data_IF_573309092205
#
_entry.id   IF_573309092205
#
_cell.length_a   1.000
_cell.length_b   1.000
_cell.length_c   1.000
_cell.angle_alpha   90.00
_cell.angle_beta   90.00
_cell.angle_gamma   90.00
#
_symmetry.space_group_name_H-M   'P 1'
#
loop_
_entity.id
_entity.type
_entity.pdbx_description
1 polymer ?
#
# COMPACT_ATOMS: atom_id res chain seq x y z
N UNK A 1 2.87 -70.59 -26.96
CA UNK A 1 1.82 -70.73 -25.85
C UNK A 1 1.96 -70.31 -24.49
N UNK A 2 1.09 -69.71 -24.18
CA UNK A 2 1.05 -69.38 -22.94
C UNK A 2 0.57 -70.29 -21.92
N UNK A 3 1.10 -70.51 -20.39
CA UNK A 3 0.39 -70.61 -19.19
C UNK A 3 1.15 -69.95 -17.97
N UNK A 4 0.13 -69.43 -17.27
CA UNK A 4 0.40 -68.59 -16.23
C UNK A 4 0.60 -69.21 -14.81
N UNK A 5 1.53 -68.56 -13.88
CA UNK A 5 1.63 -68.97 -12.39
C UNK A 5 1.51 -67.58 -11.74
N UNK A 6 0.10 -66.99 -11.43
CA UNK A 6 -0.15 -66.60 -10.51
C UNK A 6 -0.37 -66.96 -8.93
N UNK A 7 0.85 -66.62 -8.30
CA UNK A 7 0.65 -66.99 -7.02
C UNK A 7 0.75 -66.10 -6.09
N UNK A 8 -0.45 -65.52 -5.47
CA UNK A 8 -0.79 -64.36 -4.44
C UNK A 8 -0.18 -65.38 -3.14
N UNK A 9 0.67 -64.02 -2.88
CA UNK A 9 1.22 -64.35 -0.97
C UNK A 9 0.89 -62.81 -0.09
N UNK A 10 -0.45 -63.11 -0.17
CA UNK A 10 -0.45 -61.82 1.34
C UNK A 10 -0.41 -61.95 2.30
N UNK A 11 -0.25 -61.09 2.72
CA UNK A 11 0.34 -61.15 4.69
C UNK A 11 1.48 -61.75 4.96
N UNK A 12 2.62 -60.64 4.81
CA UNK A 12 3.62 -60.50 6.24
C UNK A 12 3.33 -58.72 6.55
N UNK A 13 2.65 -58.62 7.00
CA UNK A 13 2.78 -57.40 8.01
C UNK A 13 2.60 -58.21 9.08
N UNK A 14 3.63 -57.83 10.18
CA UNK A 14 3.83 -57.32 11.12
C UNK A 14 5.10 -57.78 12.06
N UNK A 15 5.93 -56.70 12.76
CA UNK A 15 7.20 -56.70 13.54
C UNK A 15 8.28 -56.13 12.91
N UNK A 16 8.04 -54.64 11.78
CA UNK A 16 8.92 -53.73 11.82
C UNK A 16 8.64 -52.40 12.68
N UNK A 17 8.94 -52.26 13.77
CA UNK A 17 8.09 -51.54 14.89
C UNK A 17 8.00 -49.52 14.02
N UNK A 18 6.94 -49.61 13.98
CA UNK A 18 6.31 -48.06 13.88
C UNK A 18 7.47 -46.93 14.28
N UNK A 19 8.24 -46.45 13.71
CA UNK A 19 8.92 -45.50 13.99
C UNK A 19 7.34 -44.44 13.48
N UNK A 20 7.10 -44.38 14.85
CA UNK A 20 5.94 -42.99 14.81
C UNK A 20 6.76 -41.96 14.15
N UNK A 21 6.78 -41.66 12.99
CA UNK A 21 7.23 -40.54 12.33
C UNK A 21 6.92 -39.22 13.19
N UNK A 22 7.87 -38.76 14.34
CA UNK A 22 7.31 -37.26 14.41
C UNK A 22 6.71 -36.54 13.66
N UNK A 23 5.39 -36.78 13.92
CA UNK A 23 4.18 -35.94 13.11
C UNK A 23 4.90 -34.13 13.75
N UNK A 24 6.44 -33.49 12.61
CA UNK A 24 6.19 -32.58 12.92
C UNK A 24 5.27 -31.40 13.44
N UNK A 25 5.16 -30.70 14.38
CA UNK A 25 3.79 -30.40 14.20
C UNK A 25 3.68 -28.90 12.99
N UNK A 26 2.36 -29.26 12.00
CA UNK A 26 2.37 -28.40 10.69
C UNK A 26 2.44 -27.21 11.44
N UNK A 27 3.25 -26.14 11.25
CA UNK A 27 2.83 -24.69 11.97
C UNK A 27 1.87 -24.57 10.79
N UNK A 28 0.84 -24.39 11.39
CA UNK A 28 -0.03 -23.27 10.08
C UNK A 28 0.51 -22.21 10.43
N UNK A 29 1.10 -21.52 9.24
CA UNK A 29 0.79 -19.94 9.51
C UNK A 29 0.32 -19.69 9.43
N UNK A 30 -0.10 -18.09 9.68
CA UNK A 30 -1.38 -17.52 9.71
C UNK A 30 -1.96 -17.50 8.39
N UNK A 31 -0.84 -17.40 7.40
CA UNK A 31 -1.31 -17.22 6.35
C UNK A 31 -1.44 -18.64 5.61
N UNK A 32 -2.61 -19.17 5.84
CA UNK A 32 -3.55 -20.62 5.31
C UNK A 32 -3.24 -20.50 3.80
N UNK A 33 -2.78 -21.45 2.80
CA UNK A 33 -1.91 -21.61 1.29
C UNK A 33 -3.57 -21.38 0.43
N UNK A 34 -4.52 -20.88 1.03
CA UNK A 34 -6.03 -20.64 0.30
C UNK A 34 -6.31 -19.13 0.19
N UNK A 35 -5.15 -17.78 0.70
CA UNK A 35 -5.17 -16.78 0.04
C UNK A 35 -4.68 -16.39 -1.06
N UNK A 36 -5.34 -16.26 -2.28
CA UNK A 36 -4.60 -16.18 -3.76
C UNK A 36 -4.08 -14.35 -3.46
N UNK A 37 -2.87 -13.99 -3.41
CA UNK A 37 -2.18 -13.28 -3.09
C UNK A 37 -2.84 -12.17 -4.70
N UNK A 38 -2.71 -12.73 -5.54
CA UNK A 38 -2.95 -12.38 -7.27
C UNK A 38 -4.22 -11.84 -6.96
N UNK A 39 -5.52 -12.40 -6.41
CA UNK A 39 -6.97 -11.65 -6.48
C UNK A 39 -6.63 -11.12 -5.35
N UNK A 40 -6.38 -10.92 -4.22
CA UNK A 40 -5.70 -9.96 -3.50
C UNK A 40 -5.66 -8.52 -3.61
N UNK A 41 -4.10 -8.68 -4.04
CA UNK A 41 -3.70 -7.61 -5.09
C UNK A 41 -4.39 -7.13 -5.92
N UNK A 42 -5.46 -7.59 -6.90
CA UNK A 42 -6.13 -7.21 -7.98
C UNK A 42 -7.02 -6.14 -7.58
N UNK A 43 -7.65 -6.79 -6.28
CA UNK A 43 -8.65 -6.17 -5.44
C UNK A 43 -8.44 -4.72 -4.78
N UNK A 44 -6.91 -4.86 -4.21
CA UNK A 44 -6.85 -3.49 -3.94
C UNK A 44 -6.56 -2.67 -5.35
N UNK A 45 -6.01 -3.27 -6.02
CA UNK A 45 -5.60 -1.69 -7.21
C UNK A 45 -6.67 -1.51 -7.50
N UNK A 46 -7.96 -1.67 -7.62
CA UNK A 46 -9.19 -1.45 -8.60
C UNK A 46 -9.53 -0.52 -7.39
N UNK A 47 -9.51 -0.76 -5.75
CA UNK A 47 -10.09 0.01 -5.02
C UNK A 47 -9.33 1.23 -4.52
N UNK A 48 -8.13 1.32 -4.96
CA UNK A 48 -7.10 2.40 -4.92
C UNK A 48 -7.27 3.31 -6.22
N UNK A 49 -7.58 2.81 -7.19
CA UNK A 49 -7.84 3.51 -8.39
C UNK A 49 -8.78 4.55 -8.34
N UNK A 50 -10.21 3.65 -7.64
CA UNK A 50 -11.45 4.21 -7.82
C UNK A 50 -11.10 4.96 -6.48
N UNK A 51 -10.85 4.84 -5.36
CA UNK A 51 -10.39 5.97 -4.39
C UNK A 51 -9.66 7.03 -4.79
N UNK A 52 -8.74 7.12 -5.39
CA UNK A 52 -7.83 7.93 -6.22
C UNK A 52 -8.34 8.87 -6.81
N UNK A 53 -9.15 7.89 -8.13
CA UNK A 53 -9.98 9.14 -8.90
C UNK A 53 -11.20 9.83 -8.33
N UNK A 54 -11.78 8.86 -7.26
CA UNK A 54 -13.05 9.96 -6.60
C UNK A 54 -12.39 10.93 -5.94
N UNK A 55 -11.23 10.91 -4.63
CA UNK A 55 -11.04 11.58 -3.93
C UNK A 55 -10.08 13.10 -3.99
N UNK A 56 -9.54 12.59 -5.81
CA UNK A 56 -8.83 13.72 -5.98
C UNK A 56 -9.57 14.20 -7.06
N UNK A 57 -10.80 13.85 -8.07
CA UNK A 57 -11.92 14.67 -8.40
C UNK A 57 -12.24 15.82 -7.28
N UNK A 58 -13.01 14.77 -6.21
CA UNK A 58 -13.40 15.63 -4.82
C UNK A 58 -12.33 16.91 -4.78
N UNK A 59 -11.17 16.59 -4.00
CA UNK A 59 -10.44 17.37 -4.17
C UNK A 59 -10.50 18.33 -4.87
N UNK A 60 -10.27 18.47 -6.11
CA UNK A 60 -10.26 19.59 -7.53
C UNK A 60 -11.32 20.36 -7.53
N UNK A 61 -12.56 19.96 -6.93
CA UNK A 61 -14.36 21.05 -7.27
C UNK A 61 -13.91 21.37 -5.57
N UNK A 62 -13.26 20.78 -4.82
CA UNK A 62 -13.34 21.47 -3.86
C UNK A 62 -12.23 22.64 -3.66
N UNK A 63 -11.31 22.86 -4.11
CA UNK A 63 -10.10 23.37 -4.28
C UNK A 63 -9.42 24.56 -5.18
N UNK A 64 -10.48 24.35 -5.96
CA UNK A 64 -10.21 25.02 -7.65
C UNK A 64 -10.73 26.28 -7.28
N UNK A 65 -11.86 26.06 -5.93
CA UNK A 65 -12.71 27.56 -5.83
C UNK A 65 -11.55 28.60 -5.40
N UNK A 66 -11.72 29.67 -5.61
CA UNK A 66 -10.86 30.87 -5.19
C UNK A 66 -11.00 31.04 -3.73
N UNK A 67 -9.80 31.52 -3.38
CA UNK A 67 -9.59 31.79 -1.86
C UNK A 67 -9.88 33.46 -1.22
N UNK A 68 -10.54 33.86 -0.56
CA UNK A 68 -10.88 34.85 0.07
C UNK A 68 -9.07 35.68 0.14
N UNK A 69 -8.95 36.70 -0.93
CA UNK A 69 -7.50 37.42 -0.37
C UNK A 69 -8.27 38.54 0.08
N UNK A 70 -8.11 39.10 1.92
CA UNK A 70 -8.62 39.88 2.22
C UNK A 70 -7.35 41.45 1.87
N UNK A 71 -8.18 42.45 1.80
CA UNK A 71 -6.94 43.59 1.74
C UNK A 71 -5.32 43.31 2.70
N UNK A 72 -4.52 43.94 2.39
CA UNK A 72 -3.26 44.08 3.04
C UNK A 72 -3.65 44.45 4.60
N UNK A 73 -2.99 43.71 5.41
CA UNK A 73 -3.24 43.82 6.91
C UNK A 73 -2.21 45.09 7.12
N UNK A 74 -2.58 46.01 8.18
CA UNK A 74 -1.70 47.52 8.74
C UNK A 74 -0.15 46.70 8.66
N UNK A 75 0.63 47.85 8.59
CA UNK A 75 2.32 47.05 8.86
C UNK A 75 2.57 47.11 10.23
N UNK A 76 2.42 45.76 10.58
CA UNK A 76 2.80 45.35 11.94
C UNK A 76 4.05 45.37 11.62
N UNK A 77 4.78 46.27 13.46
CA UNK A 77 6.72 46.18 13.17
C UNK A 77 6.82 44.84 13.81
N UNK A 78 6.34 43.86 13.47
CA UNK A 78 6.73 42.34 13.69
C UNK A 78 7.08 41.40 12.26
N UNK A 79 6.18 42.08 11.21
CA UNK A 79 5.79 41.51 9.95
C UNK A 79 6.99 42.11 9.07
N UNK A 80 7.19 41.48 8.27
CA UNK A 80 8.56 42.20 7.13
C UNK A 80 9.55 42.51 7.80
N UNK A 81 10.36 42.33 8.92
CA UNK A 81 11.19 42.51 9.33
C UNK A 81 12.64 41.91 7.86
N UNK A 82 13.68 42.80 7.89
CA UNK A 82 14.60 42.26 7.06
C UNK A 82 16.16 42.98 7.95
N UNK A 83 16.90 42.33 7.95
CA UNK A 83 18.39 42.38 8.75
C UNK A 83 19.14 42.55 7.80
N UNK A 84 18.87 41.99 6.55
CA UNK A 84 19.89 42.25 5.34
C UNK A 84 18.95 41.83 3.57
N UNK A 85 19.48 42.47 2.85
CA UNK A 85 18.70 42.25 1.49
C UNK A 85 18.80 40.68 1.22
N UNK A 86 17.67 40.33 0.21
CA UNK A 86 17.83 39.00 -0.45
C UNK A 86 18.96 39.25 -1.88
N UNK A 87 19.67 38.18 -2.10
CA UNK A 87 20.12 38.19 -3.13
C UNK A 87 19.59 38.43 -4.29
N UNK A 88 18.69 38.35 -4.62
CA UNK A 88 17.69 38.19 -5.92
C UNK A 88 16.79 39.37 -6.34
N UNK A 89 16.64 40.38 -5.42
CA UNK A 89 15.30 41.50 -5.07
C UNK A 89 15.17 41.75 -3.87
N UNK A 90 14.39 42.88 -3.77
CA UNK A 90 13.23 43.31 -2.76
C UNK A 90 12.52 42.46 -2.48
N UNK A 91 11.93 41.74 -2.98
CA UNK A 91 11.06 40.33 -3.08
C UNK A 91 11.01 39.35 -2.37
N UNK A 92 10.13 38.74 -1.42
CA UNK A 92 10.37 37.12 -1.24
C UNK A 92 10.13 36.32 -2.74
N UNK A 93 11.20 35.51 -2.94
CA UNK A 93 10.59 34.70 -3.63
C UNK A 93 9.85 34.08 -4.03
N UNK A 94 8.55 33.82 -3.41
CA UNK A 94 7.41 33.34 -4.16
C UNK A 94 6.39 33.94 -3.21
N UNK A 95 6.86 35.83 -3.10
CA UNK A 95 6.03 36.58 -2.80
C UNK A 95 4.99 37.26 -4.09
N UNK A 96 3.94 37.23 -3.61
CA UNK A 96 2.97 37.72 -5.08
C UNK A 96 2.61 39.30 -4.39
N UNK A 97 2.82 40.38 -4.60
CA UNK A 97 2.50 41.66 -4.74
C UNK A 97 1.40 42.26 -5.45
N UNK A 98 0.05 42.32 -5.41
CA UNK A 98 -0.65 43.34 -6.13
C UNK A 98 -0.20 44.51 -6.44
N UNK A 99 0.08 44.56 -7.68
CA UNK A 99 1.35 46.04 -8.10
C UNK A 99 -0.28 46.51 -8.50
N UNK A 100 -0.45 47.90 -8.21
CA UNK A 100 -2.07 48.49 -8.11
C UNK A 100 -1.01 49.89 -9.09
#
# INVERSE_FOLDING_TARGET
MATSLVRSGFLRTALRGGARGSQVPKRNFSSAGHHDDAYETAKWEKITYLGIVSCTGLAIYNLSKGHPHTEEPPAYPYLHIRNKEFPWGPDGLFETKKHH
#
